data_IF_973943092262
#
_entry.id   IF_973943092262
#
_cell.length_a   1.000
_cell.length_b   1.000
_cell.length_c   1.000
_cell.angle_alpha   90.00
_cell.angle_beta   90.00
_cell.angle_gamma   90.00
#
_symmetry.space_group_name_H-M   'P 1'
#
loop_
_entity.id
_entity.type
_entity.pdbx_description
1 polymer ?
#
# COMPACT_ATOMS: atom_id res chain seq x y z
N UNK A 1 -11.81 -0.40 -19.69
CA UNK A 1 -11.81 0.99 -20.00
C UNK A 1 -11.24 2.19 -19.85
N UNK A 2 -10.50 2.75 -20.54
CA UNK A 2 -9.31 4.13 -20.17
C UNK A 2 -9.84 5.07 -19.57
N UNK A 3 -9.58 5.41 -18.41
CA UNK A 3 -9.70 6.59 -17.50
C UNK A 3 -8.39 7.58 -17.68
N UNK A 4 -8.39 8.84 -17.88
CA UNK A 4 -6.81 9.65 -17.65
C UNK A 4 -7.57 10.51 -16.02
N UNK A 5 -6.24 10.88 -15.52
CA UNK A 5 -6.53 11.15 -14.40
C UNK A 5 -6.24 13.18 -15.09
N UNK A 6 -7.57 13.84 -14.26
CA UNK A 6 -7.60 15.01 -15.28
C UNK A 6 -6.23 15.93 -14.85
N UNK A 7 -6.35 16.21 -13.46
CA UNK A 7 -4.94 16.93 -12.57
C UNK A 7 -3.49 16.96 -13.93
N UNK A 8 -3.70 15.39 -14.50
CA UNK A 8 -2.07 15.25 -15.05
C UNK A 8 -2.35 15.36 -16.75
N UNK A 9 -3.13 15.06 -17.29
CA UNK A 9 -4.01 15.16 -18.62
C UNK A 9 -3.16 13.62 -19.53
N UNK A 10 -1.95 13.34 -18.65
CA UNK A 10 -1.06 12.57 -19.50
C UNK A 10 -0.63 10.62 -18.80
N UNK A 11 -1.42 10.74 -17.39
CA UNK A 11 -1.41 9.69 -16.25
C UNK A 11 -2.89 8.99 -16.72
N UNK A 12 -3.06 7.59 -17.54
CA UNK A 12 -3.84 6.55 -17.54
C UNK A 12 -4.35 5.41 -16.72
N UNK A 13 -5.40 5.05 -16.58
CA UNK A 13 -5.37 3.62 -16.06
C UNK A 13 -6.37 2.76 -17.17
N UNK A 14 -6.54 1.46 -17.11
CA UNK A 14 -7.47 0.48 -17.68
C UNK A 14 -8.03 0.30 -16.38
N UNK A 15 -9.42 0.72 -16.28
CA UNK A 15 -10.27 0.34 -15.05
C UNK A 15 -11.03 -0.38 -15.83
N UNK A 16 -11.22 -1.70 -14.95
CA UNK A 16 -12.03 -2.94 -15.23
C UNK A 16 -13.59 -2.87 -14.94
N UNK A 17 -14.09 -3.27 -15.87
CA UNK A 17 -15.47 -3.40 -15.96
C UNK A 17 -16.06 -3.89 -14.79
N UNK A 18 -15.57 -4.46 -14.67
CA UNK A 18 -16.62 -5.64 -12.60
C UNK A 18 -15.88 -4.85 -11.59
N UNK A 19 -14.99 -4.10 -11.54
CA UNK A 19 -14.46 -3.71 -10.45
C UNK A 19 -14.90 -2.36 -10.46
N UNK A 20 -16.02 -1.72 -9.74
CA UNK A 20 -16.14 -0.18 -9.90
C UNK A 20 -15.44 0.65 -8.88
N UNK A 21 -14.58 -0.03 -7.67
CA UNK A 21 -13.79 0.54 -6.66
C UNK A 21 -12.37 1.03 -7.81
N UNK A 22 -12.27 0.46 -8.60
CA UNK A 22 -10.81 0.85 -9.34
C UNK A 22 -10.90 2.72 -9.45
N UNK A 23 -12.23 3.02 -10.40
CA UNK A 23 -12.29 4.96 -10.29
C UNK A 23 -11.82 5.29 -9.38
N UNK A 24 -12.82 4.93 -7.64
CA UNK A 24 -12.96 5.26 -6.79
C UNK A 24 -11.71 5.48 -6.23
N UNK A 25 -10.52 4.72 -6.18
CA UNK A 25 -9.33 4.19 -5.46
C UNK A 25 -8.53 5.38 -6.13
N UNK A 26 -8.62 5.65 -7.57
CA UNK A 26 -8.12 6.70 -8.28
C UNK A 26 -8.36 8.38 -8.17
N UNK A 27 -9.42 8.18 -7.73
CA UNK A 27 -10.04 9.97 -7.20
C UNK A 27 -9.83 10.19 -5.80
N UNK A 28 -9.67 9.00 -4.95
CA UNK A 28 -9.66 9.19 -4.01
C UNK A 28 -8.21 9.55 -3.31
N UNK A 29 -7.14 8.99 -4.39
CA UNK A 29 -5.61 9.24 -4.84
C UNK A 29 -5.12 10.65 -4.84
N UNK A 30 -5.75 10.81 -6.48
CA UNK A 30 -5.10 12.17 -7.61
C UNK A 30 -6.42 13.32 -6.62
N UNK A 31 -7.02 13.37 -6.72
CA UNK A 31 -8.11 14.33 -6.48
C UNK A 31 -8.28 14.56 -4.85
N UNK A 32 -8.05 14.02 -4.24
CA UNK A 32 -8.64 14.04 -2.30
C UNK A 32 -7.13 13.77 -1.36
N UNK A 33 -6.11 13.42 -1.95
CA UNK A 33 -4.88 13.19 -1.52
C UNK A 33 -5.38 12.38 0.33
N UNK A 34 -5.94 11.58 0.03
CA UNK A 34 -6.11 10.48 1.17
C UNK A 34 -5.17 10.25 2.16
N UNK A 35 -3.93 10.01 1.49
CA UNK A 35 -2.10 9.85 2.51
C UNK A 35 -2.07 10.61 2.84
N UNK A 36 -2.27 11.98 2.29
CA UNK A 36 -1.59 13.33 2.99
C UNK A 36 -0.17 13.45 1.86
N UNK A 37 -0.03 13.11 1.37
CA UNK A 37 1.29 13.01 0.83
C UNK A 37 1.94 13.75 -0.47
N UNK A 38 0.98 14.75 -0.54
CA UNK A 38 1.16 15.39 -2.19
C UNK A 38 2.14 16.77 -1.73
N UNK A 39 2.79 17.07 -2.78
CA UNK A 39 4.07 18.19 -2.31
C UNK A 39 4.81 17.64 -1.50
N UNK A 40 4.83 17.40 -0.13
CA UNK A 40 5.71 17.52 0.61
C UNK A 40 6.92 16.84 0.72
N UNK A 41 5.86 14.90 0.43
CA UNK A 41 6.61 13.81 1.19
C UNK A 41 7.43 13.37 -0.16
N UNK A 42 6.82 13.01 -1.13
CA UNK A 42 7.36 12.69 -2.41
C UNK A 42 8.32 13.54 -3.01
N UNK A 43 9.63 12.99 -3.28
CA UNK A 43 10.60 13.82 -3.68
C UNK A 43 11.38 13.23 -5.35
N UNK A 44 11.56 13.40 -6.27
CA UNK A 44 12.71 13.17 -7.28
C UNK A 44 14.03 12.06 -6.79
N UNK A 45 13.33 11.16 -6.95
CA UNK A 45 14.25 10.08 -6.23
C UNK A 45 14.41 9.49 -5.30
N UNK A 46 13.19 9.92 -4.57
CA UNK A 46 13.06 9.14 -3.67
C UNK A 46 12.57 8.47 -3.25
N UNK A 47 12.49 7.10 -2.37
CA UNK A 47 11.94 5.69 -2.50
C UNK A 47 10.28 5.73 -2.19
N UNK A 48 9.75 4.92 -2.49
CA UNK A 48 7.68 4.29 -1.59
C UNK A 48 8.02 3.06 -1.83
N UNK A 49 7.05 2.57 -0.53
CA UNK A 49 6.80 1.37 -0.39
C UNK A 49 5.33 1.23 -0.46
N UNK A 50 4.82 0.74 -1.26
CA UNK A 50 3.38 0.77 -1.36
C UNK A 50 2.59 -0.74 -1.32
N UNK A 51 2.20 -0.98 -0.16
CA UNK A 51 1.87 -2.04 0.24
C UNK A 51 -0.07 -2.02 0.41
N UNK A 52 -0.35 -2.94 -0.86
CA UNK A 52 -1.30 -3.36 -1.43
C UNK A 52 -1.59 -2.57 -1.98
N UNK A 53 -1.35 -2.31 -3.52
CA UNK A 53 -0.75 -1.24 -4.60
C UNK A 53 -2.41 -1.82 -5.39
N UNK A 54 -2.55 -2.46 -5.25
CA UNK A 54 -4.11 -2.95 -5.80
C UNK A 54 -4.10 -2.77 -7.53
N UNK A 55 -4.67 -1.43 -8.39
CA UNK A 55 -4.03 -1.84 -9.69
C UNK A 55 -2.63 -0.51 -9.59
N UNK A 56 -2.87 -0.12 -8.82
CA UNK A 56 -1.26 1.05 -8.85
C UNK A 56 -1.80 2.48 -8.93
N UNK A 57 -2.57 2.97 -8.57
CA UNK A 57 -3.33 3.84 -8.35
C UNK A 57 -1.88 5.17 -7.18
N UNK A 58 -1.80 4.87 -6.20
CA UNK A 58 -0.97 5.35 -5.49
C UNK A 58 0.75 5.10 -6.15
N UNK A 59 0.68 3.56 -6.67
CA UNK A 59 2.14 3.69 -7.27
C UNK A 59 2.64 4.74 -8.67
N UNK A 60 1.58 4.87 -9.69
CA UNK A 60 1.48 5.20 -10.38
C UNK A 60 1.86 7.52 -9.88
N UNK A 61 0.90 7.27 -9.07
CA UNK A 61 0.84 8.83 -8.08
C UNK A 61 2.16 9.19 -7.68
N UNK A 62 2.89 8.10 -6.73
CA UNK A 62 4.38 8.65 -6.40
C UNK A 62 5.11 8.41 -7.64
N UNK A 63 5.43 7.50 -8.92
CA UNK A 63 6.25 7.61 -10.35
C UNK A 63 6.07 8.67 -10.65
N UNK A 64 4.67 9.47 -11.06
CA UNK A 64 4.20 10.93 -11.92
C UNK A 64 5.13 12.11 -11.07
N UNK A 65 5.40 11.84 -9.47
CA UNK A 65 6.09 12.99 -8.92
C UNK A 65 7.82 12.56 -8.83
N UNK A 66 8.07 11.68 -9.44
CA UNK A 66 9.35 11.00 -9.76
C UNK A 66 10.04 9.98 -8.81
N UNK A 67 9.20 9.57 -7.94
CA UNK A 67 9.58 8.45 -6.97
C UNK A 67 10.30 7.14 -7.70
N UNK A 68 10.81 6.39 -6.73
CA UNK A 68 11.28 4.70 -7.11
C UNK A 68 10.34 4.24 -6.10
N UNK A 69 9.45 3.61 -6.89
CA UNK A 69 8.16 2.28 -6.00
C UNK A 69 8.39 1.21 -6.17
N UNK A 70 7.88 0.70 -4.77
CA UNK A 70 8.16 -0.94 -4.46
C UNK A 70 6.47 -1.18 -4.28
N UNK A 71 5.93 -1.85 -5.58
CA UNK A 71 4.64 -2.13 -5.56
C UNK A 71 3.99 -3.28 -5.15
N UNK A 72 3.63 -3.10 -3.83
CA UNK A 72 3.32 -4.51 -3.04
C UNK A 72 2.07 -5.18 -3.58
N UNK A 73 1.64 -6.23 -4.46
CA UNK A 73 0.69 -6.79 -4.44
C UNK A 73 0.49 -8.23 -4.99
N UNK A 74 -0.31 -8.90 -3.84
CA UNK A 74 -0.19 -10.15 -4.00
C UNK A 74 -1.48 -11.15 -4.81
N UNK A 75 -2.76 -9.92 -5.13
CA UNK A 75 -3.47 -10.79 -5.60
C UNK A 75 -3.40 -11.09 -6.84
N UNK A 76 -3.82 -12.03 -8.16
CA UNK A 76 -3.55 -12.06 -9.24
C UNK A 76 -4.12 -11.33 -10.44
N UNK A 77 -5.30 -10.65 -10.12
CA UNK A 77 -6.23 -10.49 -10.53
C UNK A 77 -5.58 -8.83 -10.61
N UNK A 78 -5.08 -7.76 -9.55
CA UNK A 78 -4.88 -6.68 -9.05
C UNK A 78 -3.18 -6.84 -9.93
N UNK A 79 -2.98 -7.92 -9.66
CA UNK A 79 -1.33 -7.61 -9.91
C UNK A 79 -1.07 -7.18 -11.37
N UNK A 80 -2.20 -7.93 -12.38
CA UNK A 80 -2.17 -8.24 -13.54
C UNK A 80 -2.40 -6.81 -14.18
N UNK A 81 -3.69 -6.06 -13.58
CA UNK A 81 -3.81 -4.66 -13.76
C UNK A 81 -3.04 -3.84 -13.54
N UNK A 82 -2.31 -4.17 -11.92
CA UNK A 82 -1.16 -3.23 -12.10
C UNK A 82 0.01 -3.42 -13.08
N UNK A 83 0.87 -4.21 -13.58
CA UNK A 83 1.27 -4.42 -14.39
C UNK A 83 0.65 -3.56 -15.78
N UNK A 84 -0.39 -3.71 -16.50
CA UNK A 84 -0.58 -3.47 -17.16
C UNK A 84 -1.20 -1.96 -17.29
N UNK A 85 -1.21 -1.17 -15.95
CA UNK A 85 -1.05 0.24 -15.63
C UNK A 85 0.02 0.84 -15.68
N UNK A 86 1.01 0.56 -15.24
CA UNK A 86 2.46 0.64 -15.34
C UNK A 86 2.83 0.89 -16.58
N UNK A 87 2.62 -0.37 -17.55
CA UNK A 87 3.50 -0.24 -18.70
C UNK A 87 2.16 0.44 -19.66
N UNK A 88 1.23 0.95 -19.02
CA UNK A 88 0.26 2.01 -20.42
C UNK A 88 0.75 3.15 -19.81
N UNK A 89 1.57 3.62 -18.53
CA UNK A 89 2.20 4.87 -18.36
C UNK A 89 3.84 4.88 -19.20
N UNK A 90 4.13 3.88 -19.07
CA UNK A 90 5.90 3.68 -19.46
C UNK A 90 6.87 3.68 -18.10
N UNK A 91 6.04 3.59 -17.12
CA UNK A 91 6.69 3.14 -15.75
C UNK A 91 7.16 2.19 -15.12
N UNK A 92 7.67 1.49 -16.26
CA UNK A 92 8.44 -0.21 -15.90
C UNK A 92 9.85 0.42 -14.87
N UNK A 93 10.78 1.39 -15.32
CA UNK A 93 12.33 1.43 -14.93
C UNK A 93 11.95 2.33 -13.92
N UNK A 94 10.78 2.68 -13.11
CA UNK A 94 10.47 3.25 -11.58
C UNK A 94 10.15 2.80 -11.07
N UNK A 95 8.82 1.54 -11.28
CA UNK A 95 8.02 0.89 -10.27
C UNK A 95 8.44 -0.55 -10.58
N UNK A 96 8.44 -1.03 -9.15
CA UNK A 96 9.26 -2.49 -9.51
C UNK A 96 7.96 -3.51 -8.65
N UNK A 97 7.10 -4.21 -9.41
CA UNK A 97 6.23 -4.90 -8.59
C UNK A 97 6.63 -6.02 -8.01
N UNK A 98 6.10 -6.24 -7.05
CA UNK A 98 6.64 -7.23 -6.07
C UNK A 98 5.21 -8.32 -5.43
N UNK A 99 4.88 -9.50 -6.27
CA UNK A 99 3.76 -10.19 -5.73
C UNK A 99 4.03 -11.31 -4.47
N UNK A 100 4.14 -10.41 -3.02
CA UNK A 100 3.78 -10.59 -1.92
C UNK A 100 2.40 -10.51 -1.32
N UNK A 101 2.29 -10.97 -0.27
CA UNK A 101 1.52 -10.18 1.28
C UNK A 101 2.58 -10.14 2.09
N UNK A 102 2.39 -8.81 2.97
CA UNK A 102 3.20 -8.58 4.16
C UNK A 102 2.67 -8.93 5.14
N UNK A 103 3.06 -9.57 5.90
CA UNK A 103 2.68 -9.82 7.84
C UNK A 103 4.10 -10.07 8.71
N UNK A 104 2.99 -10.45 9.17
CA UNK A 104 4.18 -10.90 10.45
C UNK A 104 4.83 -11.91 10.59
N UNK A 105 4.88 -12.83 9.54
CA UNK A 105 5.24 -14.72 9.49
C UNK A 105 6.06 -14.41 7.88
N UNK A 106 6.62 -15.60 7.62
CA UNK A 106 7.23 -16.03 6.26
C UNK A 106 6.67 -17.60 6.20
N UNK A 107 5.77 -17.69 4.58
CA UNK A 107 5.23 -18.70 4.25
C UNK A 107 4.01 -18.54 3.67
N UNK A 108 3.09 -19.31 3.03
CA UNK A 108 2.10 -19.03 2.19
C UNK A 108 0.33 -18.85 2.74
N UNK A 109 -0.08 -18.22 2.15
CA UNK A 109 -1.33 -17.97 2.28
C UNK A 109 -2.49 -17.76 1.39
N UNK A 110 -3.76 -18.09 1.77
CA UNK A 110 -4.73 -17.65 0.58
C UNK A 110 -5.45 -16.87 0.59
N UNK A 111 -5.46 -16.10 -0.44
CA UNK A 111 -6.04 -14.42 -0.53
C UNK A 111 -7.37 -14.70 -1.30
N UNK A 112 -8.64 -14.43 -0.71
CA UNK A 112 -10.12 -14.33 -1.61
C UNK A 112 -10.24 -13.77 -2.43
N UNK A 113 -10.24 -13.88 -4.11
CA UNK A 113 -11.11 -12.59 -5.22
C UNK A 113 -12.12 -12.17 -4.51
N UNK A 114 -12.26 -11.10 -4.18
CA UNK A 114 -13.57 -10.58 -3.63
C UNK A 114 -13.15 -8.64 -4.31
N UNK A 115 -12.38 -8.77 -5.75
CA UNK A 115 -12.73 -7.33 -6.42
C UNK A 115 -11.60 -6.26 -5.39
N UNK A 116 -12.20 -5.23 -4.97
CA UNK A 116 -11.24 -4.17 -4.23
C UNK A 116 -10.49 -4.76 -2.88
N UNK A 117 -11.75 -5.73 -2.06
CA UNK A 117 -11.60 -5.91 -0.44
C UNK A 117 -11.00 -7.55 -0.83
N UNK A 118 -9.69 -7.67 -1.09
CA UNK A 118 -8.80 -8.74 -1.16
C UNK A 118 -7.83 -9.16 0.08
N UNK A 119 -8.65 -10.08 1.25
CA UNK A 119 -7.84 -10.28 2.36
C UNK A 119 -7.28 -11.73 2.76
N UNK A 120 -6.61 -12.29 3.30
CA UNK A 120 -6.12 -13.30 3.58
C UNK A 120 -7.28 -14.34 5.03
N UNK A 121 -7.13 -15.05 3.48
CA UNK A 121 -8.25 -15.47 4.74
C UNK A 121 -7.89 -17.26 4.91
N UNK A 122 -8.57 -17.99 6.00
CA UNK A 122 -8.53 -18.98 6.82
C UNK A 122 -9.22 -20.13 6.42
N UNK A 123 -9.33 -21.30 6.04
CA UNK A 123 -9.66 -22.49 5.62
C UNK A 123 -9.97 -22.82 4.21
N UNK A 124 -10.79 -23.82 3.64
CA UNK A 124 -11.30 -23.84 2.14
C UNK A 124 -11.72 -23.15 1.49
N UNK A 125 -11.47 -22.03 1.79
CA UNK A 125 -12.05 -20.97 0.40
C UNK A 125 -11.36 -20.77 -0.80
N UNK A 126 -11.94 -20.77 -1.53
CA UNK A 126 -11.65 -20.42 -2.68
C UNK A 126 -11.05 -19.31 -3.06
N UNK A 127 -9.64 -19.23 -3.41
CA UNK A 127 -8.71 -18.54 -3.52
C UNK A 127 -7.20 -18.91 -4.27
N UNK A 128 -6.59 -17.82 -4.23
CA UNK A 128 -4.94 -17.71 -5.04
C UNK A 128 -3.85 -18.34 -3.75
N UNK A 129 -3.24 -19.18 -3.96
CA UNK A 129 -2.76 -19.16 -2.57
C UNK A 129 -1.13 -17.69 -3.63
N UNK A 130 -0.32 -16.98 -2.38
CA UNK A 130 0.43 -16.16 -2.52
C UNK A 130 1.46 -16.29 -1.26
N UNK A 131 2.62 -15.95 -1.92
CA UNK A 131 4.19 -15.87 -0.60
C UNK A 131 3.35 -14.91 0.06
N UNK A 132 4.03 -15.18 1.69
CA UNK A 132 3.70 -14.30 2.74
C UNK A 132 5.47 -14.12 3.28
N UNK A 133 5.75 -12.36 3.34
CA UNK A 133 6.61 -12.08 4.40
C UNK A 133 6.38 -11.34 5.14
N UNK A 134 7.59 -10.87 6.38
CA UNK A 134 7.63 -10.05 7.16
C UNK A 134 8.19 -8.54 6.00
N UNK A 135 7.53 -7.76 6.73
CA UNK A 135 8.63 -6.33 6.34
C UNK A 135 9.79 -6.27 6.60
N UNK A 136 10.17 -7.21 7.42
CA UNK A 136 11.85 -6.61 7.85
C UNK A 136 12.62 -7.54 6.85
N UNK A 137 11.79 -8.55 5.96
CA UNK A 137 12.35 -9.54 5.21
C UNK A 137 12.58 -9.06 4.13
N UNK A 138 11.39 -7.92 3.75
CA UNK A 138 11.37 -7.26 2.40
C UNK A 138 12.61 -6.48 2.52
N UNK A 139 12.51 -5.50 3.76
CA UNK A 139 13.65 -4.22 3.65
C UNK A 139 14.77 -4.90 3.88
N UNK A 140 15.22 -5.97 3.80
CA UNK A 140 16.67 -6.93 3.72
C UNK A 140 16.83 -7.42 2.30
N UNK A 141 15.48 -8.00 1.99
CA UNK A 141 15.62 -8.39 0.30
C UNK A 141 15.95 -7.62 -0.65
N UNK A 142 15.54 -6.70 -0.58
CA UNK A 142 15.54 -5.21 -1.90
C UNK A 142 16.67 -3.87 -1.26
N UNK A 143 17.24 -4.72 -0.43
CA UNK A 143 18.49 -3.71 0.42
C UNK A 143 17.84 -2.33 0.85
N UNK A 144 16.73 -2.19 1.61
CA UNK A 144 16.49 -0.96 1.92
C UNK A 144 17.03 0.14 2.97
N UNK A 145 16.90 1.39 2.75
CA UNK A 145 18.33 1.88 4.05
C UNK A 145 17.48 3.00 4.47
N UNK A 146 16.20 3.71 3.17
CA UNK A 146 15.60 4.36 3.78
C UNK A 146 14.20 4.94 3.03
N UNK A 147 13.08 4.93 3.25
CA UNK A 147 11.99 5.28 2.83
C UNK A 147 11.13 6.82 3.13
N UNK A 148 11.12 7.38 1.86
CA UNK A 148 10.20 8.43 2.07
C UNK A 148 8.75 8.17 2.59
N UNK A 149 8.12 7.26 2.00
CA UNK A 149 7.07 7.33 1.83
C UNK A 149 6.82 5.55 1.64
N UNK A 150 6.25 4.82 3.37
CA UNK A 150 5.36 4.03 3.39
C UNK A 150 3.81 3.72 3.54
N UNK A 151 3.43 4.05 2.30
CA UNK A 151 2.11 3.41 2.57
C UNK A 151 1.29 1.90 2.57
N UNK A 152 0.76 1.47 3.39
CA UNK A 152 -0.21 0.36 3.93
C UNK A 152 -1.49 0.27 4.00
N UNK A 153 -2.23 -0.61 3.01
CA UNK A 153 -3.35 -0.77 3.00
C UNK A 153 -3.83 -1.74 2.06
N UNK A 154 -4.28 -2.96 2.95
CA UNK A 154 -4.27 -4.18 2.93
C UNK A 154 -5.72 -4.76 3.92
N UNK A 155 -6.27 -4.08 4.07
CA UNK A 155 -8.13 -4.56 4.12
C UNK A 155 -7.72 -5.80 5.63
N UNK A 156 -7.02 -4.83 6.82
CA UNK A 156 -7.34 -5.55 8.39
C UNK A 156 -5.72 -6.45 8.82
N UNK A 157 -5.06 -6.46 7.66
CA UNK A 157 -3.48 -6.99 8.16
C UNK A 157 -2.80 -6.13 8.70
N UNK A 158 -2.98 -4.63 8.85
CA UNK A 158 -2.34 -3.74 9.09
C UNK A 158 -1.63 -3.67 10.38
N UNK A 159 -2.05 -4.28 11.71
CA UNK A 159 -1.31 -5.00 12.90
C UNK A 159 -0.22 -5.76 12.71
N UNK A 160 -0.75 -6.57 11.68
CA UNK A 160 0.54 -7.59 11.90
C UNK A 160 1.89 -6.90 11.12
N UNK A 161 2.03 -6.05 10.12
CA UNK A 161 2.43 -5.17 9.61
C UNK A 161 3.53 -4.62 10.35
N UNK A 162 2.06 -3.90 11.14
CA UNK A 162 3.50 -2.61 12.34
C UNK A 162 3.70 -3.38 13.14
N UNK A 163 2.83 -4.45 13.97
CA UNK A 163 3.70 -4.95 15.09
C UNK A 163 4.74 -6.04 15.02
N UNK A 164 4.74 -6.75 13.49
CA UNK A 164 5.70 -7.61 13.03
C UNK A 164 6.59 -7.19 12.67
N UNK A 165 7.11 -5.23 12.26
CA UNK A 165 8.49 -4.48 11.65
C UNK A 165 9.18 -4.22 12.97
N UNK A 166 10.34 -4.60 12.69
CA UNK A 166 11.73 -3.53 13.66
C UNK A 166 11.44 -2.65 13.98
N UNK A 167 11.74 -2.22 14.86
CA UNK A 167 11.84 -0.55 15.09
C UNK A 167 12.73 -0.10 14.36
N UNK A 168 13.66 -0.68 13.74
CA UNK A 168 15.26 -0.67 13.13
C UNK A 168 14.65 -0.01 11.93
N UNK A 169 13.63 -0.81 11.62
CA UNK A 169 12.94 -0.59 10.30
C UNK A 169 11.88 0.42 9.68
N UNK A 170 10.83 0.31 11.13
CA UNK A 170 10.18 1.80 11.28
C UNK A 170 10.91 2.68 11.01
N UNK A 171 12.12 3.03 11.93
CA UNK A 171 13.50 4.33 11.43
C UNK A 171 13.44 4.75 10.64
N UNK A 172 13.61 4.17 9.46
CA UNK A 172 13.72 4.36 8.09
C UNK A 172 12.62 4.73 7.10
N UNK A 173 11.64 4.49 7.39
CA UNK A 173 9.87 4.82 7.08
C UNK A 173 10.25 6.71 7.76
N UNK A 174 10.91 7.78 6.74
CA UNK A 174 10.32 8.94 7.60
C UNK A 174 8.56 9.25 7.69
N UNK A 175 8.19 9.07 6.32
CA UNK A 175 6.59 9.19 6.69
C UNK A 175 6.04 7.51 6.16
N UNK A 176 4.75 7.12 7.44
CA UNK A 176 3.94 6.00 7.18
C UNK A 176 2.75 6.77 6.74
N UNK A 177 1.59 6.22 6.12
CA UNK A 177 0.37 6.36 6.12
C UNK A 177 -0.50 5.27 5.86
N UNK A 178 -1.65 5.17 6.39
CA UNK A 178 -2.01 3.67 6.42
C UNK A 178 -3.69 3.63 6.47
N UNK A 179 -4.31 3.65 5.52
CA UNK A 179 -5.63 3.12 5.97
C UNK A 179 -6.27 2.10 6.92
N UNK A 180 -7.37 2.04 7.92
CA UNK A 180 -7.67 1.11 8.82
C UNK A 180 -9.26 0.69 9.00
N UNK A 181 -9.47 -0.38 8.86
CA UNK A 181 -11.15 -0.39 9.09
C UNK A 181 -11.42 -1.08 10.26
N UNK A 182 -12.24 -1.44 10.58
CA UNK A 182 -13.02 -2.48 10.96
C UNK A 182 -12.45 -4.14 11.22
N UNK A 183 -12.03 -4.60 10.83
CA UNK A 183 -11.11 -5.56 10.52
C UNK A 183 -9.53 -6.07 11.29
N UNK A 184 -9.06 -4.32 11.61
CA UNK A 184 -7.90 -4.33 12.07
C UNK A 184 -8.55 -4.54 13.81
N UNK A 185 -9.90 -4.23 13.93
CA UNK A 185 -10.29 -4.46 15.52
C UNK A 185 -9.74 -3.22 16.68
N UNK A 186 -9.80 -3.84 17.46
CA UNK A 186 -9.23 -2.94 18.65
C UNK A 186 -7.35 -2.55 18.96
N UNK A 187 -7.06 -3.44 17.87
CA UNK A 187 -5.70 -3.26 17.41
C UNK A 187 -4.80 -1.48 17.36
N UNK A 188 -5.75 -0.82 16.83
CA UNK A 188 -5.03 0.78 16.80
C UNK A 188 -4.31 1.16 17.47
N UNK A 189 -4.71 0.94 18.85
CA UNK A 189 -4.03 1.62 19.88
C UNK A 189 -2.28 0.63 20.29
N UNK A 190 -2.25 -0.57 19.89
CA UNK A 190 -1.29 -1.26 19.70
C UNK A 190 -0.19 -1.01 18.89
N UNK A 191 -0.85 -0.59 17.68
CA UNK A 191 0.14 -0.17 16.44
C UNK A 191 0.49 1.18 16.50
N UNK A 192 -0.64 2.42 16.97
CA UNK A 192 -0.16 3.91 17.14
C UNK A 192 1.19 3.46 18.34
N UNK A 193 0.79 3.01 19.39
CA UNK A 193 1.80 3.23 20.69
C UNK A 193 3.49 2.72 19.87
N UNK A 194 3.37 1.68 19.18
CA UNK A 194 4.47 1.17 18.35
C UNK A 194 5.34 2.31 17.34
N UNK A 195 4.35 2.69 16.51
CA UNK A 195 4.63 3.89 15.95
C UNK A 195 5.32 5.21 17.05
N UNK A 196 4.46 5.53 17.50
CA UNK A 196 5.11 6.31 18.92
C UNK A 196 6.62 6.18 19.45
N UNK A 197 6.76 5.10 19.05
CA UNK A 197 8.17 4.95 19.85
C UNK A 197 9.30 5.57 18.78
N UNK A 198 8.96 6.19 17.55
CA UNK A 198 9.65 6.69 16.29
C UNK A 198 9.25 7.41 15.97
N UNK A 199 8.14 7.94 15.65
CA UNK A 199 7.33 9.21 15.02
C UNK A 199 6.07 10.01 15.98
N UNK A 200 6.07 10.84 15.56
CA UNK A 200 4.48 11.42 15.99
C UNK A 200 3.45 11.01 14.88
N UNK A 201 2.32 10.61 15.55
CA UNK A 201 1.35 10.17 15.19
C UNK A 201 0.14 10.55 15.46
N UNK A 202 -0.84 10.84 14.05
CA UNK A 202 -2.02 11.31 13.86
C UNK A 202 -2.94 10.11 13.37
N UNK A 203 -4.14 10.09 14.02
CA UNK A 203 -5.23 9.09 14.05
C UNK A 203 -6.58 10.23 13.39
N UNK A 204 -7.08 9.54 12.38
CA UNK A 204 -8.48 9.93 11.94
C UNK A 204 -9.57 8.74 12.04
N UNK A 205 -10.72 8.75 12.56
CA UNK A 205 -11.89 7.86 12.25
C UNK A 205 -11.77 6.88 13.41
N UNK A 206 -12.22 5.88 13.53
CA UNK A 206 -12.76 4.96 14.71
C UNK A 206 -12.56 2.89 14.28
N UNK A 207 -11.95 2.67 15.16
CA UNK A 207 -11.51 1.41 14.54
C UNK A 207 -13.56 0.66 14.62
N UNK A 208 -14.29 1.05 14.72
CA UNK A 208 -15.83 0.81 14.34
C UNK A 208 -16.31 0.84 12.64
N UNK A 209 -15.37 1.95 12.57
CA UNK A 209 -15.75 2.38 11.29
C UNK A 209 -14.95 3.00 9.67
N UNK A 210 -13.21 2.54 10.45
CA UNK A 210 -12.39 2.91 9.93
C UNK A 210 -11.92 4.34 9.71
N UNK A 211 -10.38 4.28 9.34
CA UNK A 211 -9.83 5.46 9.60
C UNK A 211 -8.60 5.60 8.57
N UNK A 212 -8.09 6.68 8.94
CA UNK A 212 -6.55 7.25 8.47
C UNK A 212 -5.65 6.89 9.85
N UNK A 213 -4.08 6.56 9.98
CA UNK A 213 -3.10 7.04 10.81
C UNK A 213 -1.99 7.45 9.66
N UNK A 214 -1.70 9.02 10.46
CA UNK A 214 -0.28 9.44 9.56
C UNK A 214 0.92 9.28 10.45
N UNK A 215 2.23 8.96 10.08
CA UNK A 215 3.36 9.00 10.93
C UNK A 215 4.26 9.20 10.31
N UNK A 216 5.01 10.50 10.97
CA UNK A 216 6.47 10.73 10.54
C UNK A 216 7.52 11.08 11.51
N UNK A 217 8.68 11.04 11.31
CA UNK A 217 9.72 10.86 12.47
C UNK A 217 9.96 12.00 12.99
N UNK A 218 10.63 11.83 14.18
CA UNK A 218 10.93 12.72 15.00
C UNK A 218 11.69 13.61 14.73
#
# INVERSE_FOLDING_TARGET
>A
MIYTVPETSTVVFDIRENYPTDEIVIKEIWEEDVYEVKETRLNRGGVVIDIGANIGAFSLYASYYGATVYAIEPEPNNLEALKNNIKLNDKENQIYVCPYAISNYKGTAIISDQGGDSTIVDGDILGSEVEVMPLDNFFALYHIKEVDVLKIDVEGAEPEIILGASKENLQKCKYITMEFDHRTGNRLGEMTQKLSETHHVRTMGSWERGGMVWAWLY
#
